data_IF_063959124764
#
_entry.id   IF_063959124764
#
_cell.length_a   1.000
_cell.length_b   1.000
_cell.length_c   1.000
_cell.angle_alpha   90.00
_cell.angle_beta   90.00
_cell.angle_gamma   90.00
#
_symmetry.space_group_name_H-M   'P 1'
#
loop_
_entity.id
_entity.type
_entity.pdbx_description
1 polymer ?
#
# COMPACT_ATOMS: atom_id res chain seq x y z
N UNK A 1 -7.87 -11.88 6.85
CA UNK A 1 -6.68 -11.26 7.00
C UNK A 1 -5.78 -12.03 7.10
N UNK A 2 -5.23 -12.69 7.03
CA UNK A 2 -3.40 -13.05 7.65
C UNK A 2 -2.42 -11.99 7.33
N UNK A 3 -1.82 -11.54 8.86
CA UNK A 3 -0.50 -11.15 8.66
C UNK A 3 0.50 -11.90 9.29
N UNK A 4 1.74 -11.72 8.96
CA UNK A 4 2.88 -12.10 8.87
C UNK A 4 4.28 -11.21 8.80
N UNK A 5 5.22 -11.43 9.60
CA UNK A 5 6.64 -10.51 9.44
C UNK A 5 5.88 -9.03 10.13
N UNK A 6 5.57 -8.86 11.06
CA UNK A 6 5.20 -7.69 12.07
C UNK A 6 6.74 -6.96 12.06
N UNK A 7 6.54 -6.30 12.11
CA UNK A 7 7.74 -5.29 11.97
C UNK A 7 7.08 -3.74 12.57
N UNK A 8 7.63 -3.47 13.78
CA UNK A 8 7.12 -2.48 14.74
C UNK A 8 8.70 -1.54 14.72
N UNK A 9 8.85 0.16 14.55
CA UNK A 9 10.01 0.64 15.12
C UNK A 9 9.44 2.27 15.05
N UNK A 10 10.44 3.15 15.37
CA UNK A 10 10.16 4.39 15.14
C UNK A 10 10.40 5.34 14.29
N UNK A 11 10.41 6.09 13.20
CA UNK A 11 11.11 6.94 12.59
C UNK A 11 10.75 8.17 12.30
N UNK A 12 11.95 8.99 12.09
CA UNK A 12 11.51 10.85 12.29
C UNK A 12 10.45 11.19 13.33
N UNK A 13 10.74 10.26 14.52
CA UNK A 13 9.94 10.28 16.31
C UNK A 13 8.56 10.15 16.24
N UNK A 14 8.06 9.21 14.86
CA UNK A 14 7.18 8.55 14.84
C UNK A 14 7.20 7.33 14.70
N UNK A 15 5.71 6.86 15.26
CA UNK A 15 6.01 4.97 15.12
C UNK A 15 5.33 4.67 13.77
N UNK A 16 5.92 3.38 13.73
CA UNK A 16 5.62 2.97 12.05
C UNK A 16 5.23 1.31 12.74
N UNK A 17 4.13 0.55 12.02
CA UNK A 17 3.74 -0.69 11.75
C UNK A 17 4.10 -1.11 10.63
N UNK A 18 4.69 -2.34 10.09
CA UNK A 18 4.42 -2.84 8.69
C UNK A 18 4.42 -4.18 9.30
N UNK A 19 3.73 -4.79 8.10
CA UNK A 19 3.32 -6.34 8.09
C UNK A 19 2.85 -7.14 6.73
N UNK A 20 3.89 -8.02 6.56
CA UNK A 20 3.31 -8.62 5.23
C UNK A 20 1.24 -9.32 5.44
N UNK A 21 0.86 -8.83 4.33
CA UNK A 21 -0.56 -8.83 4.21
C UNK A 21 -0.93 -9.66 3.33
N UNK A 22 -1.87 -11.07 3.76
CA UNK A 22 -2.82 -11.70 2.50
C UNK A 22 -4.30 -11.27 2.66
N UNK A 23 -4.85 -11.07 1.91
CA UNK A 23 -6.21 -10.63 2.12
C UNK A 23 -6.79 -12.09 1.01
N UNK A 24 -7.54 -13.00 1.51
CA UNK A 24 -8.33 -13.70 0.63
C UNK A 24 -9.70 -13.42 0.80
N UNK A 25 -10.25 -13.56 -0.79
CA UNK A 25 -11.78 -13.42 -1.13
C UNK A 25 -11.93 -14.77 -1.45
N UNK A 26 -13.49 -15.08 -0.47
CA UNK A 26 -13.71 -16.44 -0.81
C UNK A 26 -14.76 -16.54 -2.03
N UNK A 27 -13.80 -17.03 -3.31
CA UNK A 27 -14.59 -17.36 -4.63
C UNK A 27 -16.16 -16.96 -4.11
N UNK A 28 -16.83 -16.35 -5.39
CA UNK A 28 -18.80 -16.62 -5.18
C UNK A 28 -19.17 -18.12 -5.01
N UNK A 29 -18.30 -19.10 -5.87
CA UNK A 29 -18.59 -20.54 -5.37
C UNK A 29 -18.53 -20.80 -3.79
N UNK A 30 -17.61 -20.40 -3.20
CA UNK A 30 -17.63 -20.64 -1.74
C UNK A 30 -18.69 -20.65 -1.01
N UNK A 31 -19.75 -19.47 -1.23
CA UNK A 31 -21.19 -19.17 -0.33
C UNK A 31 -21.57 -20.37 -1.11
N UNK A 32 -21.58 -21.07 -2.59
CA UNK A 32 -22.59 -22.11 -2.78
C UNK A 32 -22.27 -23.42 -2.48
N UNK A 33 -20.41 -23.70 -2.05
CA UNK A 33 -20.53 -24.84 -1.76
C UNK A 33 -20.34 -25.43 -0.66
N UNK A 34 -21.15 -25.92 -0.53
CA UNK A 34 -21.40 -26.14 1.50
C UNK A 34 -20.46 -27.46 1.42
N UNK A 35 -19.84 -28.17 0.50
CA UNK A 35 -18.92 -29.00 0.25
C UNK A 35 -17.41 -28.69 0.39
N UNK A 36 -17.15 -28.46 0.95
CA UNK A 36 -15.26 -27.88 1.68
C UNK A 36 -14.79 -28.38 0.50
N UNK A 37 -14.54 -29.41 -0.39
CA UNK A 37 -13.80 -30.10 -0.69
C UNK A 37 -13.17 -29.74 -2.06
N UNK A 38 -13.42 -28.40 -2.73
CA UNK A 38 -13.52 -27.62 -3.86
C UNK A 38 -13.16 -26.36 -3.58
N UNK A 39 -13.11 -25.71 -2.52
CA UNK A 39 -12.94 -24.35 -2.54
C UNK A 39 -11.55 -24.05 -2.79
N UNK A 40 -11.65 -23.58 -3.94
CA UNK A 40 -9.84 -22.49 -4.64
C UNK A 40 -10.18 -21.17 -3.93
N UNK A 41 -9.56 -21.08 -2.60
CA UNK A 41 -9.39 -19.65 -2.30
C UNK A 41 -8.46 -18.65 -2.95
N UNK A 42 -9.40 -17.88 -3.59
CA UNK A 42 -8.68 -16.69 -4.29
C UNK A 42 -7.62 -15.65 -3.87
N UNK A 43 -6.78 -15.83 -3.69
CA UNK A 43 -5.72 -14.39 -2.77
C UNK A 43 -6.58 -13.66 -3.94
N UNK A 44 -6.74 -12.38 -3.44
CA UNK A 44 -7.48 -11.30 -3.86
C UNK A 44 -5.75 -10.19 -3.70
N UNK A 45 -5.32 -10.10 -2.87
CA UNK A 45 -4.35 -9.40 -2.61
C UNK A 45 -3.15 -10.07 -2.04
N UNK A 46 -1.92 -10.03 -2.02
CA UNK A 46 -0.32 -10.21 -1.62
C UNK A 46 0.25 -9.19 -1.11
N UNK A 47 0.50 -8.29 -0.39
CA UNK A 47 1.45 -6.95 -0.52
C UNK A 47 2.25 -6.88 1.25
N UNK A 48 2.53 -5.72 1.34
CA UNK A 48 2.71 -5.10 2.94
C UNK A 48 1.98 -3.78 2.93
N UNK A 49 1.63 -3.84 4.17
CA UNK A 49 0.53 -3.25 4.80
C UNK A 49 1.69 -1.98 6.09
N UNK A 50 1.88 -0.91 6.05
CA UNK A 50 2.47 0.18 6.50
C UNK A 50 1.75 0.75 7.11
N UNK A 51 1.28 1.19 8.07
CA UNK A 51 0.97 2.14 9.17
C UNK A 51 2.37 3.22 9.97
N UNK A 52 1.73 4.34 9.66
CA UNK A 52 2.62 5.35 10.29
C UNK A 52 2.21 6.59 11.21
N UNK A 53 2.44 6.94 12.13
CA UNK A 53 1.95 7.57 12.82
C UNK A 53 1.36 9.09 12.93
N UNK A 54 1.13 9.59 11.18
CA UNK A 54 1.56 10.80 10.76
C UNK A 54 -0.15 10.97 10.09
N UNK A 55 -0.73 12.12 10.57
CA UNK A 55 -2.41 12.29 11.22
C UNK A 55 -2.14 13.57 10.02
N UNK A 56 -3.09 13.22 8.96
CA UNK A 56 -3.85 14.22 8.17
C UNK A 56 -4.90 14.95 8.33
N UNK A 57 -5.28 16.26 9.12
CA UNK A 57 -5.84 16.75 9.89
C UNK A 57 -6.85 17.57 8.92
N UNK A 58 -6.27 18.33 7.81
CA UNK A 58 -7.38 19.11 7.02
C UNK A 58 -8.08 18.16 5.82
N UNK A 59 -8.37 16.65 6.28
CA UNK A 59 -8.90 16.22 5.10
C UNK A 59 -8.80 14.50 4.93
N UNK A 60 -8.83 13.97 3.86
CA UNK A 60 -8.54 12.67 3.53
C UNK A 60 -7.78 12.89 1.90
N UNK A 61 -6.81 12.02 1.56
CA UNK A 61 -6.35 11.66 0.58
C UNK A 61 -5.85 10.43 0.24
N UNK A 62 -6.37 9.92 -0.86
CA UNK A 62 -5.86 8.47 -1.08
C UNK A 62 -4.86 9.04 -2.85
N UNK A 63 -3.50 8.09 -2.93
CA UNK A 63 -2.70 8.45 -3.79
C UNK A 63 -2.94 6.40 -4.45
N UNK A 64 -2.79 5.92 -5.57
CA UNK A 64 -2.99 5.19 -5.64
C UNK A 64 -2.10 4.78 -7.18
N UNK A 65 -1.10 3.85 -6.78
CA UNK A 65 -0.40 4.41 -8.20
C UNK A 65 -1.02 2.66 -9.22
N UNK A 66 -1.08 2.76 -10.36
CA UNK A 66 -1.49 1.71 -11.20
C UNK A 66 -1.04 0.77 -11.75
N UNK A 67 -0.75 -0.22 -11.28
CA UNK A 67 -0.63 -1.69 -12.12
C UNK A 67 -1.68 -1.84 -13.53
N UNK A 68 -1.06 -3.41 -13.98
CA UNK A 68 -2.52 -3.59 -14.80
C UNK A 68 -3.45 -4.11 -14.14
N UNK A 69 -3.49 -4.48 -13.07
CA UNK A 69 -3.91 -5.62 -12.22
C UNK A 69 -4.74 -4.78 -11.15
N UNK A 70 -4.30 -3.40 -10.57
CA UNK A 70 -4.84 -2.55 -9.71
C UNK A 70 -6.36 -2.86 -9.17
N UNK A 71 -6.92 -3.17 -8.06
CA UNK A 71 -7.92 -3.46 -7.73
C UNK A 71 -8.22 -1.81 -7.09
N UNK A 72 -9.31 -1.17 -7.92
CA UNK A 72 -9.45 0.37 -7.01
C UNK A 72 -10.12 0.17 -5.66
N UNK A 73 -10.04 0.82 -5.17
CA UNK A 73 -10.74 1.16 -3.79
C UNK A 73 -12.24 1.28 -4.26
N UNK A 74 -12.86 0.45 -3.38
CA UNK A 74 -14.53 0.10 -3.36
C UNK A 74 -15.07 1.19 -2.64
N UNK A 75 -14.74 2.19 -2.08
CA UNK A 75 -15.39 2.93 -1.11
C UNK A 75 -14.45 4.08 -0.86
N UNK A 76 -14.71 4.91 -1.56
CA UNK A 76 -14.33 6.30 -1.93
C UNK A 76 -15.70 7.51 -1.66
N UNK A 77 -16.66 6.85 -0.71
CA UNK A 77 -17.98 7.43 -0.19
C UNK A 77 -17.36 8.83 0.31
N UNK A 78 -17.29 10.47 -0.05
CA UNK A 78 -16.81 11.44 0.58
C UNK A 78 -15.74 11.70 0.01
N UNK A 79 -14.99 11.05 -0.97
CA UNK A 79 -13.68 11.59 -1.95
C UNK A 79 -14.43 11.82 -3.27
N UNK A 80 -13.54 12.62 -3.53
CA UNK A 80 -13.46 12.90 -5.42
C UNK A 80 -11.99 12.59 -6.10
N UNK A 81 -12.04 12.42 -7.37
CA UNK A 81 -11.29 12.27 -7.86
C UNK A 81 -10.24 13.41 -8.29
N UNK A 82 -8.93 14.09 -8.14
CA UNK A 82 -8.69 15.16 -8.43
C UNK A 82 -7.00 15.08 -9.05
N UNK A 83 -7.17 15.71 -10.25
CA UNK A 83 -6.20 15.76 -11.13
C UNK A 83 -5.30 16.39 -10.76
N UNK A 84 -3.83 16.02 -10.08
CA UNK A 84 -2.58 16.52 -9.79
C UNK A 84 -1.45 16.78 -10.50
N UNK A 85 -1.22 18.00 -11.22
CA UNK A 85 0.10 17.92 -11.97
C UNK A 85 1.27 16.87 -11.84
N UNK A 86 2.06 16.99 -12.62
CA UNK A 86 2.92 15.71 -12.32
C UNK A 86 2.99 14.06 -11.77
N UNK A 87 1.40 13.75 -11.59
CA UNK A 87 0.93 12.42 -10.84
C UNK A 87 0.01 12.11 -12.49
N UNK A 88 0.30 12.04 -13.49
CA UNK A 88 -0.73 11.82 -14.55
C UNK A 88 -0.67 10.25 -14.58
N UNK A 89 0.46 9.18 -14.28
CA UNK A 89 0.22 7.60 -13.82
C UNK A 89 -0.63 7.69 -12.95
N UNK A 90 -0.79 8.06 -11.85
CA UNK A 90 -1.52 8.08 -10.76
C UNK A 90 -3.50 8.49 -10.71
N UNK A 91 -4.41 7.78 -9.87
CA UNK A 91 -5.27 8.34 -9.48
C UNK A 91 -5.49 9.04 -7.70
N UNK A 92 -5.48 10.14 -7.91
CA UNK A 92 -5.54 10.77 -6.75
C UNK A 92 -7.30 10.68 -6.36
N UNK A 93 -7.81 10.54 -4.84
CA UNK A 93 -8.64 10.92 -4.63
C UNK A 93 -8.77 11.82 -3.31
N UNK A 94 -9.53 13.01 -3.10
CA UNK A 94 -9.53 13.77 -1.93
C UNK A 94 -10.93 13.66 -1.22
N UNK A 95 -10.71 14.19 -0.48
CA UNK A 95 -12.62 15.11 0.83
C UNK A 95 -12.44 16.06 0.09
N UNK A 96 -11.10 17.22 -0.22
CA UNK A 96 -11.64 18.27 -1.02
C UNK A 96 -10.02 18.81 -1.75
N UNK A 97 -10.80 18.83 -3.23
CA UNK A 97 -9.59 19.26 -4.20
C UNK A 97 -8.64 20.50 -3.94
N UNK A 98 -9.00 21.23 -3.13
CA UNK A 98 -7.95 22.92 -2.72
C UNK A 98 -7.36 22.25 -1.94
N UNK A 99 -7.85 20.95 -0.80
CA UNK A 99 -6.53 20.61 0.37
C UNK A 99 -5.54 20.06 -0.82
N UNK A 100 -5.95 19.10 -1.53
CA UNK A 100 -4.80 18.39 -2.32
C UNK A 100 -4.54 19.07 -2.95
N UNK A 101 -4.28 19.77 -3.73
CA UNK A 101 -4.17 21.07 -4.95
C UNK A 101 -2.70 21.83 -3.72
N UNK A 102 -3.12 21.90 -2.72
CA UNK A 102 -1.99 22.87 -1.55
C UNK A 102 -1.06 21.57 -0.69
N UNK A 103 -1.62 20.67 -1.00
CA UNK A 103 -0.89 19.57 -0.30
C UNK A 103 0.59 19.01 -0.93
N UNK A 104 0.56 18.84 -2.34
CA UNK A 104 1.27 18.24 -3.15
C UNK A 104 2.32 19.58 -3.43
N UNK A 105 3.22 19.42 -3.34
CA UNK A 105 4.44 20.54 -3.73
C UNK A 105 5.44 19.66 -4.95
N UNK A 106 6.49 19.99 -5.41
CA UNK A 106 7.31 19.41 -6.48
C UNK A 106 7.99 18.36 -6.05
N UNK A 107 8.73 18.15 -4.63
CA UNK A 107 9.43 17.62 -3.67
C UNK A 107 8.51 16.31 -3.52
N UNK A 108 7.64 16.17 -3.05
CA UNK A 108 6.44 15.36 -2.92
C UNK A 108 6.18 14.38 -4.02
N UNK A 109 6.00 15.27 -5.23
CA UNK A 109 5.47 14.41 -6.46
C UNK A 109 6.33 13.60 -6.94
N UNK A 110 7.69 14.19 -7.32
CA UNK A 110 8.81 13.17 -7.49
C UNK A 110 9.52 12.82 -6.56
N UNK A 111 9.40 12.87 -5.38
CA UNK A 111 9.34 11.31 -4.48
C UNK A 111 8.72 10.34 -4.53
N UNK A 112 6.99 10.56 -4.74
CA UNK A 112 6.16 9.22 -5.22
C UNK A 112 6.76 9.07 -6.56
N UNK A 113 6.65 9.59 -7.45
CA UNK A 113 7.10 9.41 -8.84
C UNK A 113 8.15 7.91 -8.77
N UNK A 114 9.20 8.75 -7.52
CA UNK A 114 11.11 7.72 -7.75
C UNK A 114 10.08 6.17 -6.94
N UNK A 115 8.80 5.87 -6.64
CA UNK A 115 8.52 4.56 -6.11
C UNK A 115 8.40 3.85 -7.62
N UNK A 116 9.18 3.23 -8.35
CA UNK A 116 8.67 2.22 -9.88
C UNK A 116 8.25 1.54 -9.87
N UNK A 117 7.24 1.12 -9.96
CA UNK A 117 6.59 -0.18 -10.31
C UNK A 117 7.15 -1.66 -11.36
N UNK A 118 7.86 -2.80 -10.56
CA UNK A 118 8.12 -3.61 -11.53
C UNK A 118 7.74 -5.07 -11.66
N UNK A 119 8.27 -6.00 -12.20
CA UNK A 119 8.10 -7.30 -11.57
C UNK A 119 7.60 -7.73 -10.46
N UNK A 120 7.90 -7.46 -9.28
CA UNK A 120 8.08 -7.77 -7.84
C UNK A 120 6.88 -6.61 -7.67
N UNK A 121 6.53 -5.34 -7.61
CA UNK A 121 6.03 -4.34 -7.27
C UNK A 121 4.87 -4.31 -8.06
N UNK A 122 3.70 -4.48 -7.91
CA UNK A 122 3.10 -4.67 -9.15
C UNK A 122 1.62 -3.47 -8.84
N UNK A 123 1.37 -2.68 -8.10
CA UNK A 123 0.98 -1.70 -7.40
C UNK A 123 1.26 -0.94 -6.08
N UNK A 124 0.73 0.21 -5.76
CA UNK A 124 0.59 0.82 -4.33
C UNK A 124 -0.31 1.94 -4.61
N UNK A 125 -0.78 1.66 -2.77
CA UNK A 125 -1.55 3.25 -2.39
C UNK A 125 -1.02 3.64 -1.52
N UNK A 126 -1.31 5.16 -0.89
CA UNK A 126 -0.80 6.18 -0.20
C UNK A 126 -2.43 6.28 0.19
N UNK A 127 -2.56 6.38 1.79
CA UNK A 127 -3.90 6.65 2.48
C UNK A 127 -3.33 7.83 3.39
N UNK A 128 -3.51 9.18 2.99
CA UNK A 128 -3.37 10.15 4.33
C UNK A 128 -5.19 10.36 4.81
N UNK A 129 -4.60 10.45 6.19
CA UNK A 129 -6.55 10.90 6.92
C UNK A 129 -5.85 11.20 8.32
N UNK A 130 -7.02 11.31 9.60
CA UNK A 130 -7.06 11.61 10.71
C UNK A 130 -6.37 10.37 11.46
N UNK A 131 -6.47 9.55 11.17
CA UNK A 131 -6.62 7.95 11.83
C UNK A 131 -4.86 7.87 11.86
N UNK A 132 -4.36 8.45 10.44
CA UNK A 132 -2.79 8.17 10.42
C UNK A 132 -2.59 7.98 8.87
N UNK A 133 -1.73 7.44 8.58
CA UNK A 133 -0.91 7.18 6.84
C UNK A 133 -0.71 5.76 6.48
N UNK A 134 -1.75 5.37 5.95
CA UNK A 134 -1.64 3.92 5.63
C UNK A 134 -0.74 3.86 4.11
N UNK A 135 -0.15 2.62 3.88
CA UNK A 135 0.41 2.74 2.73
C UNK A 135 0.68 0.88 2.78
N UNK A 136 -0.14 0.71 1.12
CA UNK A 136 -0.23 -0.70 1.14
C UNK A 136 0.44 -0.90 -0.32
N UNK A 137 1.38 -1.87 -0.62
CA UNK A 137 2.20 -1.95 -1.50
C UNK A 137 1.81 -3.55 -1.76
N UNK A 138 1.37 -3.79 -3.17
CA UNK A 138 0.66 -5.20 -3.84
C UNK A 138 2.14 -5.83 -4.46
N UNK A 139 2.25 -6.75 -4.02
CA UNK A 139 3.48 -8.01 -4.65
C UNK A 139 3.19 -8.85 -5.26
N UNK A 140 3.66 -9.47 -6.52
CA UNK A 140 4.11 -10.69 -6.77
C UNK A 140 3.78 -11.57 -6.14
N UNK A 141 3.43 -12.64 -6.61
CA UNK A 141 3.38 -14.21 -5.81
C UNK A 141 4.63 -14.68 -4.92
N UNK A 142 5.65 -14.73 -6.31
CA UNK A 142 6.91 -14.84 -6.47
C UNK A 142 7.76 -13.98 -5.16
N UNK A 143 7.19 -13.02 -4.84
CA UNK A 143 8.17 -11.78 -4.13
C UNK A 143 7.81 -12.35 -2.35
N UNK A 144 6.65 -12.52 -1.92
CA UNK A 144 5.77 -13.32 -0.78
C UNK A 144 6.22 -14.31 -0.39
N UNK A 145 6.86 -15.44 -1.47
CA UNK A 145 6.96 -16.44 -0.93
C UNK A 145 8.62 -16.64 -0.78
N UNK A 146 8.88 -16.72 0.44
CA UNK A 146 10.30 -17.31 1.09
C UNK A 146 10.69 -18.68 1.07
N UNK A 147 11.27 -18.94 0.19
CA UNK A 147 11.70 -20.48 0.21
C UNK A 147 11.55 -21.01 1.45
N UNK A 148 11.31 -21.79 2.45
CA UNK A 148 11.94 -22.07 3.09
C UNK A 148 13.14 -23.05 4.06
N UNK A 149 13.27 -23.64 2.23
CA UNK A 149 14.72 -24.54 2.36
C UNK A 149 16.12 -23.85 2.33
N UNK A 150 15.91 -22.72 1.39
CA UNK A 150 17.25 -21.59 0.92
C UNK A 150 17.11 -20.28 0.97
N UNK A 151 16.16 -19.78 2.00
CA UNK A 151 16.06 -18.24 1.86
C UNK A 151 17.49 -17.98 2.99
N UNK A 152 18.20 -17.82 2.66
CA UNK A 152 19.10 -16.52 3.53
C UNK A 152 18.26 -15.52 4.70
N UNK A 153 18.30 -16.05 5.91
CA UNK A 153 17.21 -14.75 6.57
C UNK A 153 18.10 -13.30 6.03
N UNK A 154 19.10 -13.27 6.26
CA UNK A 154 19.57 -11.99 6.03
C UNK A 154 19.29 -11.58 4.66
N UNK A 155 19.22 -11.79 3.45
CA UNK A 155 18.84 -11.41 2.46
C UNK A 155 17.26 -10.91 2.56
N UNK A 156 16.31 -11.73 2.82
CA UNK A 156 14.94 -11.06 3.74
C UNK A 156 14.73 -10.16 4.12
N UNK A 157 15.80 -9.97 5.06
CA UNK A 157 15.59 -8.84 6.37
C UNK A 157 15.98 -7.78 5.52
N UNK A 158 17.10 -7.66 4.27
CA UNK A 158 17.42 -6.48 3.26
C UNK A 158 16.59 -6.47 2.41
N UNK A 159 15.73 -6.88 2.17
CA UNK A 159 14.61 -6.74 1.03
C UNK A 159 13.60 -6.05 1.88
N UNK A 160 12.83 -6.31 2.72
CA UNK A 160 12.23 -5.59 3.79
C UNK A 160 12.43 -4.51 4.27
N UNK A 161 13.87 -4.30 4.75
CA UNK A 161 14.03 -3.10 5.07
C UNK A 161 14.11 -2.38 3.78
N UNK A 162 14.84 -2.39 2.86
CA UNK A 162 14.75 -1.68 1.62
C UNK A 162 13.42 -1.39 0.52
N UNK A 163 12.60 -2.33 1.04
CA UNK A 163 10.97 -1.72 0.30
C UNK A 163 10.32 -1.16 1.33
N UNK A 164 10.89 -0.74 2.73
CA UNK A 164 10.17 0.21 3.40
C UNK A 164 10.88 1.11 3.74
N UNK A 165 12.23 1.17 3.27
CA UNK A 165 13.02 2.81 2.67
C UNK A 165 12.41 3.46 2.07
N UNK A 166 11.47 2.90 0.98
CA UNK A 166 10.80 3.25 -0.50
C UNK A 166 9.92 4.17 0.20
N UNK A 167 8.88 3.48 0.67
CA UNK A 167 7.85 4.34 1.11
C UNK A 167 8.25 5.12 2.15
N UNK A 168 8.67 4.94 3.34
CA UNK A 168 9.15 5.49 4.54
C UNK A 168 10.06 7.24 3.52
N UNK A 169 10.64 6.91 2.88
CA UNK A 169 11.34 7.93 2.52
C UNK A 169 10.64 9.25 1.63
N UNK A 170 9.15 8.80 1.81
CA UNK A 170 8.20 9.45 0.80
C UNK A 170 7.21 10.90 2.69
N UNK A 171 7.36 9.58 3.42
CA UNK A 171 6.66 10.51 4.35
C UNK A 171 7.61 10.88 5.10
N UNK A 172 8.94 11.38 5.02
CA UNK A 172 9.49 12.40 5.07
C UNK A 172 9.44 13.79 5.02
N UNK A 173 8.41 13.63 3.88
CA UNK A 173 8.13 15.09 3.29
C UNK A 173 6.85 15.52 3.77
N UNK A 174 6.23 14.46 4.63
CA UNK A 174 4.85 14.80 5.12
C UNK A 174 5.07 15.68 6.27
N UNK A 175 5.96 16.58 6.50
CA UNK A 175 6.77 17.44 7.87
C UNK A 175 5.46 18.43 8.46
#
# INVERSE_FOLDING_TARGET
IESRCVVKGSLFNRNFTSADVAVVIPSAGYALAANKKNAQEVFALYGRAIEFDYKFNDGGIIIVRKGEKTAMPNHTVGYQEVSIPGLEDFIVYATDANVANNFFNVELVEKIKSIELNEDLLDYMISLNDKGTFIYANYSDNYMVVPTSKAHPENTYARVIADNHKFISVLELLK
#
